data_IF_602737081759
#
_entry.id   IF_602737081759
#
_cell.length_a   1.000
_cell.length_b   1.000
_cell.length_c   1.000
_cell.angle_alpha   90.00
_cell.angle_beta   90.00
_cell.angle_gamma   90.00
#
_symmetry.space_group_name_H-M   'P 1'
#
loop_
_entity.id
_entity.type
_entity.pdbx_description
1 polymer ?
#
# COMPACT_ATOMS: atom_id res chain seq x y z
N UNK A 1 8.40 -8.92 -26.52
CA UNK A 1 6.99 -8.57 -26.99
C UNK A 1 7.01 -8.13 -25.43
N UNK A 2 6.65 -6.70 -26.05
CA UNK A 2 6.33 -5.48 -24.52
C UNK A 2 4.96 -6.34 -23.74
N UNK A 3 4.81 -6.31 -22.64
CA UNK A 3 3.83 -7.06 -21.68
C UNK A 3 2.80 -6.14 -21.60
N UNK A 4 1.60 -6.05 -21.56
CA UNK A 4 0.17 -5.13 -21.68
C UNK A 4 1.23 -4.61 -20.31
N UNK A 5 0.35 -3.53 -20.20
CA UNK A 5 -0.03 -2.35 -18.61
C UNK A 5 -0.71 -3.45 -17.98
N UNK A 6 0.37 -3.45 -16.50
CA UNK A 6 -0.87 -4.38 -16.03
C UNK A 6 -1.13 -2.88 -14.50
N UNK A 7 -2.00 -3.57 -13.55
CA UNK A 7 -2.64 -2.97 -11.89
C UNK A 7 -2.36 -3.82 -11.25
N UNK A 8 -1.79 -3.93 -10.28
CA UNK A 8 -1.86 -4.26 -9.15
C UNK A 8 -2.16 -3.59 -7.82
N UNK A 9 -2.90 -5.02 -7.05
CA UNK A 9 -3.65 -4.19 -6.26
C UNK A 9 -3.42 -5.32 -5.05
N UNK A 10 -3.03 -4.34 -3.84
CA UNK A 10 -2.12 -5.15 -2.53
C UNK A 10 -3.46 -4.46 -1.42
N UNK A 11 -3.51 -5.44 -0.27
CA UNK A 11 -3.78 -5.06 1.16
C UNK A 11 -2.73 -5.11 1.54
N UNK A 12 -2.41 -4.18 2.64
CA UNK A 12 -1.41 -4.08 3.58
C UNK A 12 -1.71 -3.73 5.18
N UNK A 13 -0.83 -4.43 5.65
CA UNK A 13 -0.88 -4.22 7.26
C UNK A 13 0.38 -3.41 7.78
N UNK A 14 0.30 -2.05 8.11
CA UNK A 14 1.16 -0.96 8.39
C UNK A 14 1.11 -1.32 10.14
N UNK A 15 2.46 -2.20 10.97
CA UNK A 15 2.08 -2.16 12.49
C UNK A 15 3.13 -0.86 12.69
N UNK A 16 2.58 0.15 13.77
CA UNK A 16 3.62 1.26 14.15
C UNK A 16 3.31 1.49 15.52
N UNK A 17 3.23 2.64 15.79
CA UNK A 17 3.54 3.30 17.38
C UNK A 17 1.97 3.79 17.82
N UNK A 18 1.28 3.17 18.52
CA UNK A 18 -0.09 3.48 18.44
C UNK A 18 -0.35 5.05 18.82
N UNK A 19 0.79 5.40 19.79
CA UNK A 19 0.40 6.80 19.79
C UNK A 19 0.52 7.75 18.68
N UNK A 20 1.34 7.38 17.76
CA UNK A 20 1.30 8.02 16.60
C UNK A 20 0.66 7.61 15.28
N UNK A 21 -0.34 7.04 15.29
CA UNK A 21 -1.26 6.41 14.35
C UNK A 21 -1.89 7.81 13.39
N UNK A 22 -2.09 8.82 13.52
CA UNK A 22 -2.81 10.19 13.35
C UNK A 22 -1.45 10.42 12.63
N UNK A 23 -0.31 10.87 13.02
CA UNK A 23 0.90 11.38 12.24
C UNK A 23 1.37 10.18 10.78
N UNK A 24 1.37 8.79 11.70
CA UNK A 24 1.95 7.94 10.67
C UNK A 24 0.39 8.01 8.75
N UNK A 25 -0.50 7.95 9.72
CA UNK A 25 -1.49 8.31 8.45
C UNK A 25 -1.34 9.37 7.56
N UNK A 26 -1.24 10.25 8.23
CA UNK A 26 -0.95 11.95 7.61
C UNK A 26 0.23 11.89 6.68
N UNK A 27 1.26 11.44 7.28
CA UNK A 27 2.80 10.75 6.83
C UNK A 27 2.37 10.01 5.00
N UNK A 28 1.55 8.90 5.61
CA UNK A 28 1.40 7.96 4.50
C UNK A 28 0.40 8.11 3.58
N UNK A 29 -0.72 9.46 3.61
CA UNK A 29 -1.26 10.09 2.58
C UNK A 29 -0.85 10.77 1.44
N UNK A 30 0.70 10.95 1.57
CA UNK A 30 1.68 11.09 0.44
C UNK A 30 1.85 9.90 -0.58
N UNK A 31 2.12 8.56 0.28
CA UNK A 31 2.11 7.46 -0.92
C UNK A 31 1.39 7.61 -1.90
N UNK A 32 1.71 7.90 -3.08
CA UNK A 32 0.45 7.53 -4.02
C UNK A 32 -0.12 6.42 -4.41
N UNK A 33 -1.65 6.31 -4.50
CA UNK A 33 -2.56 4.84 -4.77
C UNK A 33 -2.16 4.15 -3.28
N UNK A 34 -2.24 4.46 -1.98
CA UNK A 34 -2.23 4.04 -1.34
C UNK A 34 -3.89 4.65 -0.51
N UNK A 35 -3.76 4.15 -0.26
CA UNK A 35 -6.04 4.35 0.78
C UNK A 35 -5.61 3.43 2.27
N UNK A 36 -6.42 4.50 3.11
CA UNK A 36 -6.00 4.31 4.22
C UNK A 36 -7.64 3.91 4.89
N UNK A 37 -7.80 2.39 5.62
CA UNK A 37 -9.05 2.12 5.38
C UNK A 37 -9.22 1.95 7.19
N UNK A 38 -8.77 1.06 7.66
CA UNK A 38 -8.97 1.58 9.15
C UNK A 38 -7.57 1.11 9.74
N UNK A 39 -7.74 2.04 11.21
CA UNK A 39 -6.72 1.21 11.99
C UNK A 39 -7.18 1.04 14.13
N UNK A 40 -6.28 0.23 14.29
CA UNK A 40 -6.49 -0.41 15.80
C UNK A 40 -5.11 -0.98 16.29
N UNK A 41 -4.89 -0.65 17.93
CA UNK A 41 -3.54 -0.80 18.48
C UNK A 41 -2.84 -0.96 18.18
N UNK A 42 -2.37 0.31 16.80
CA UNK A 42 -0.86 -0.02 16.45
C UNK A 42 -0.63 -0.70 15.18
N UNK A 43 -2.19 -0.86 14.65
CA UNK A 43 -1.97 -1.64 12.99
C UNK A 43 -3.24 -0.90 12.64
N UNK A 44 -2.82 -0.66 11.08
CA UNK A 44 -3.58 -0.45 10.20
C UNK A 44 -3.73 -1.11 9.10
N UNK A 45 -5.10 -0.76 8.42
CA UNK A 45 -5.13 -1.74 7.18
C UNK A 45 -5.53 -0.72 6.26
N UNK A 46 -4.54 -0.99 4.92
CA UNK A 46 -4.24 -0.05 3.62
C UNK A 46 -4.36 -0.84 2.36
N UNK A 47 -5.04 0.23 0.96
CA UNK A 47 -4.83 -0.65 0.15
C UNK A 47 -3.85 0.27 -0.60
N UNK A 48 -3.04 -0.54 -1.59
CA UNK A 48 -2.45 0.10 -2.41
C UNK A 48 -2.53 -0.36 -4.07
N UNK A 49 -2.82 0.74 -4.63
CA UNK A 49 -2.85 0.05 -6.06
C UNK A 49 -1.70 0.70 -7.17
N UNK A 50 -0.72 -0.05 -7.86
CA UNK A 50 0.25 0.83 -8.41
C UNK A 50 0.35 0.00 -9.96
N UNK A 51 1.27 0.16 -10.46
CA UNK A 51 1.53 -0.22 -12.17
C UNK A 51 2.31 -0.98 -12.02
N UNK A 52 2.92 -1.25 -11.14
CA UNK A 52 3.72 -2.32 -11.34
C UNK A 52 4.31 -3.35 -9.78
N UNK A 53 4.89 -4.96 -9.90
CA UNK A 53 5.08 -5.06 -8.70
C UNK A 53 6.54 -4.17 -8.22
N UNK A 54 7.42 -3.87 -8.62
CA UNK A 54 8.65 -2.91 -8.49
C UNK A 54 7.96 -1.65 -7.83
N UNK A 55 6.53 -1.13 -8.05
CA UNK A 55 6.28 0.23 -7.43
C UNK A 55 5.44 -0.27 -5.80
N UNK A 56 4.93 -1.73 -5.97
CA UNK A 56 4.65 -1.89 -5.04
C UNK A 56 5.42 -2.32 -3.19
N UNK A 57 6.46 -3.03 -4.19
CA UNK A 57 7.77 -2.82 -3.08
C UNK A 57 8.90 -1.90 -2.71
N UNK A 58 8.67 -0.72 -3.89
CA UNK A 58 9.27 0.72 -3.98
C UNK A 58 8.46 1.31 -2.73
N UNK A 59 7.16 1.10 -2.57
CA UNK A 59 5.73 1.89 -1.73
C UNK A 59 5.67 1.18 -0.14
N UNK A 60 5.99 -0.40 -0.01
CA UNK A 60 6.74 -1.14 1.05
C UNK A 60 7.50 -0.33 1.91
N UNK A 61 8.29 0.10 0.93
CA UNK A 61 9.92 0.39 1.81
C UNK A 61 9.65 2.22 2.03
N UNK A 62 9.10 3.07 1.18
CA UNK A 62 8.67 4.07 1.80
C UNK A 62 8.16 4.32 3.07
N UNK A 63 6.48 3.36 3.08
CA UNK A 63 5.52 2.95 4.37
C UNK A 63 6.55 2.64 5.69
N UNK A 64 8.17 1.65 5.29
CA UNK A 64 8.78 1.22 6.60
C UNK A 64 9.49 2.56 7.12
N UNK A 65 10.16 3.41 5.83
CA UNK A 65 10.99 4.44 6.45
C UNK A 65 10.63 5.52 7.21
N UNK A 66 8.81 5.40 6.92
CA UNK A 66 7.96 6.71 8.30
C UNK A 66 8.07 6.35 9.23
N UNK A 67 8.57 7.57 10.07
CA UNK A 67 8.82 7.12 11.36
C UNK A 67 7.78 7.07 12.32
N UNK A 68 8.11 6.08 13.30
CA UNK A 68 6.91 5.17 13.91
C UNK A 68 6.83 4.09 13.25
N UNK A 69 6.33 3.88 12.20
CA UNK A 69 6.31 2.36 11.67
C UNK A 69 6.94 1.62 12.00
N UNK A 70 6.75 0.15 12.13
CA UNK A 70 7.86 -0.82 12.55
C UNK A 70 8.06 -1.71 11.67
N UNK A 71 6.78 -1.83 11.25
CA UNK A 71 6.72 -2.85 9.56
C UNK A 71 5.60 -2.79 8.60
N UNK A 72 5.75 -2.80 7.35
CA UNK A 72 4.23 -3.29 6.26
C UNK A 72 4.43 -4.53 6.01
N UNK A 73 3.42 -5.17 6.15
CA UNK A 73 3.25 -6.48 5.79
C UNK A 73 2.20 -6.38 4.52
N UNK A 74 2.64 -7.18 3.66
CA UNK A 74 1.35 -7.42 2.35
C UNK A 74 0.72 -8.93 2.85
N UNK A 75 -0.90 -8.28 2.82
CA UNK A 75 -1.43 -9.83 3.13
C UNK A 75 -2.07 -10.12 2.06
N UNK A 76 -2.40 -9.49 0.79
CA UNK A 76 -3.33 -9.67 0.02
C UNK A 76 -2.23 -8.96 -1.37
N UNK A 77 -2.41 -9.59 -2.35
CA UNK A 77 -1.82 -9.13 -3.87
C UNK A 77 -2.69 -9.88 -4.85
N UNK A 78 -3.00 -9.24 -5.85
CA UNK A 78 -3.68 -9.64 -7.27
C UNK A 78 -2.85 -8.38 -8.15
N UNK A 79 -3.23 -9.10 -9.12
CA UNK A 79 -2.53 -8.27 -10.34
C UNK A 79 -2.99 -8.48 -11.74
N UNK A 80 -3.26 -7.99 -12.54
CA UNK A 80 -4.40 -7.87 -14.29
C UNK A 80 -3.77 -6.93 -14.82
N UNK A 81 -4.54 -7.36 -16.21
CA UNK A 81 -3.89 -6.71 -17.09
C UNK A 81 -4.87 -5.41 -16.96
N UNK A 82 -4.43 -3.83 -17.24
CA UNK A 82 -5.14 -2.80 -17.12
C UNK A 82 -6.10 -2.74 -17.99
N UNK A 83 -6.11 -2.89 -19.19
CA UNK A 83 -7.27 -3.51 -20.21
C UNK A 83 -8.59 -3.89 -19.81
N UNK A 84 -8.37 -4.97 -18.64
CA UNK A 84 -9.14 -6.05 -17.95
C UNK A 84 -10.15 -5.28 -16.77
N UNK A 85 -9.68 -4.18 -16.48
CA UNK A 85 -10.63 -3.30 -15.50
C UNK A 85 -11.19 -2.61 -15.93
N UNK A 86 -11.18 -1.63 -16.91
CA UNK A 86 -12.35 -0.86 -17.22
C UNK A 86 -13.54 -1.64 -18.12
N UNK A 87 -13.21 -2.77 -18.04
CA UNK A 87 -14.18 -4.37 -18.91
C UNK A 87 -15.03 -4.49 -18.34
N UNK A 88 -15.15 -4.24 -16.95
CA UNK A 88 -16.03 -4.63 -15.83
C UNK A 88 -17.35 -3.70 -15.20
#
# INVERSE_FOLDING_TARGET
MPRAPEVHISSLVIQHSPDRTEAVREAAAAVSGLEWCVSENGKAVVTLVTASAAQVVERIAELNALPGVHTTTMVYHHYEPADAIDAA
#
